data_IF_396651100784
#
_entry.id   IF_396651100784
#
_cell.length_a   1.000
_cell.length_b   1.000
_cell.length_c   1.000
_cell.angle_alpha   90.00
_cell.angle_beta   90.00
_cell.angle_gamma   90.00
#
_symmetry.space_group_name_H-M   'P 1'
#
loop_
_entity.id
_entity.type
_entity.pdbx_description
1 polymer ?
#
# COMPACT_ATOMS: atom_id res chain seq x y z
N UNK A 1 -9.98 2.70 41.68
CA UNK A 1 -9.45 4.07 40.95
C UNK A 1 -8.08 3.92 40.85
N UNK A 2 -6.93 3.33 41.45
CA UNK A 2 -5.55 2.34 40.94
C UNK A 2 -5.77 1.60 39.41
N UNK A 3 -6.64 0.75 39.83
CA UNK A 3 -6.79 -0.28 38.32
C UNK A 3 -7.20 0.23 36.87
N UNK A 4 -7.43 1.44 37.33
CA UNK A 4 -7.47 2.34 35.78
C UNK A 4 -6.20 2.58 35.09
N UNK A 5 -5.34 3.01 36.09
CA UNK A 5 -3.97 3.40 35.34
C UNK A 5 -3.00 2.83 34.93
N UNK A 6 -2.83 1.63 35.83
CA UNK A 6 -1.98 0.31 35.71
C UNK A 6 -2.31 -0.62 34.25
N UNK A 7 -3.33 0.07 33.70
CA UNK A 7 -4.53 -0.29 32.25
C UNK A 7 -3.47 0.37 30.78
N UNK A 8 -3.27 1.58 31.48
CA UNK A 8 -2.53 2.26 30.22
C UNK A 8 -0.90 2.27 30.57
N UNK A 9 -0.16 2.05 31.29
CA UNK A 9 0.95 2.14 31.57
C UNK A 9 1.29 0.43 30.64
N UNK A 10 0.42 -0.64 30.69
CA UNK A 10 0.71 -2.12 30.49
C UNK A 10 0.38 -2.10 28.95
N UNK A 11 -0.61 -0.89 27.95
CA UNK A 11 -0.21 -0.83 26.79
C UNK A 11 0.88 0.04 26.35
N UNK A 12 1.53 0.63 26.78
CA UNK A 12 3.03 1.78 26.35
C UNK A 12 4.01 0.30 25.89
N UNK A 13 3.56 -0.80 26.81
CA UNK A 13 4.48 -2.20 26.63
C UNK A 13 4.89 -2.97 25.81
N UNK A 14 3.34 -3.03 25.37
CA UNK A 14 3.14 -4.15 24.57
C UNK A 14 3.67 -3.45 22.99
N UNK A 15 3.51 -2.59 22.68
CA UNK A 15 3.69 -1.52 21.52
C UNK A 15 5.14 -1.58 21.41
N UNK A 16 5.79 -1.93 22.28
CA UNK A 16 7.72 -2.13 21.99
C UNK A 16 8.09 -3.11 21.57
N UNK A 17 7.47 -4.76 22.01
CA UNK A 17 8.09 -5.43 21.70
C UNK A 17 7.57 -6.58 20.64
N UNK A 18 6.97 -6.39 19.64
CA UNK A 18 6.51 -6.60 18.62
C UNK A 18 7.51 -5.77 17.10
N UNK A 19 8.08 -4.62 17.50
CA UNK A 19 8.33 -3.46 16.34
C UNK A 19 7.01 -2.98 15.89
N UNK A 20 7.16 -1.70 16.76
CA UNK A 20 5.77 -0.94 16.69
C UNK A 20 5.34 -0.24 14.87
N UNK A 21 4.58 -0.73 14.22
CA UNK A 21 3.87 0.12 13.01
C UNK A 21 2.50 -0.01 13.10
N UNK A 22 2.02 0.57 13.50
CA UNK A 22 0.47 0.61 13.51
C UNK A 22 -0.23 0.33 12.55
N UNK A 23 -0.92 -1.12 12.13
CA UNK A 23 -1.62 -1.46 11.21
C UNK A 23 -2.39 -0.43 10.35
N UNK A 24 -2.07 0.96 10.76
CA UNK A 24 -2.52 2.00 9.53
C UNK A 24 -1.26 2.22 8.75
N UNK A 25 0.24 1.99 9.02
CA UNK A 25 0.82 2.78 8.73
C UNK A 25 1.63 1.85 7.24
N UNK A 26 1.98 2.59 5.92
CA UNK A 26 2.49 1.99 4.96
C UNK A 26 3.69 2.22 5.13
N UNK A 27 4.59 0.50 4.80
CA UNK A 27 5.46 0.34 5.02
C UNK A 27 5.77 -0.84 3.87
N UNK A 28 7.30 0.07 3.26
CA UNK A 28 7.45 -1.41 1.83
C UNK A 28 8.38 -2.18 2.40
N UNK A 29 9.02 -1.60 3.63
CA UNK A 29 10.32 -2.58 4.13
C UNK A 29 9.73 -4.08 4.63
N UNK A 30 8.49 -4.32 4.90
CA UNK A 30 7.71 -5.35 5.63
C UNK A 30 7.94 -6.68 4.80
N UNK A 31 7.73 -6.41 3.38
CA UNK A 31 7.74 -7.20 2.03
C UNK A 31 9.40 -7.41 1.81
N UNK A 32 10.65 -6.76 2.20
CA UNK A 32 12.21 -7.00 2.31
C UNK A 32 12.39 -7.74 3.20
N UNK A 33 11.92 -8.57 4.26
CA UNK A 33 12.08 -9.50 5.44
C UNK A 33 12.39 -10.56 4.71
N UNK A 34 13.36 -11.40 5.13
CA UNK A 34 13.29 -13.01 4.72
C UNK A 34 12.05 -13.63 4.43
N UNK A 35 11.48 -13.31 5.86
CA UNK A 35 10.16 -14.16 6.05
C UNK A 35 9.27 -13.76 5.25
N UNK A 36 9.15 -12.72 4.91
CA UNK A 36 8.23 -12.03 4.10
C UNK A 36 8.68 -12.47 2.51
N UNK A 37 9.65 -12.52 1.66
CA UNK A 37 10.35 -12.41 0.45
C UNK A 37 9.79 -12.65 -0.57
N UNK A 38 9.03 -14.08 0.18
CA UNK A 38 8.66 -14.99 -0.02
C UNK A 38 7.26 -15.17 -0.64
N UNK A 39 6.51 -14.30 -0.18
CA UNK A 39 5.21 -14.34 0.04
C UNK A 39 4.38 -14.21 -1.28
N UNK A 40 3.51 -15.08 -1.85
CA UNK A 40 2.70 -15.21 -3.07
C UNK A 40 1.14 -14.27 -3.04
N UNK A 41 1.25 -13.50 -3.70
CA UNK A 41 -0.05 -12.49 -3.48
C UNK A 41 -1.48 -13.58 -4.49
N UNK A 42 -0.91 -14.74 -5.22
CA UNK A 42 -1.63 -15.66 -5.61
C UNK A 42 -2.62 -16.38 -4.83
N UNK A 43 -3.23 -16.39 -3.67
CA UNK A 43 -3.46 -16.94 -2.39
C UNK A 43 -3.43 -18.13 -2.07
N UNK A 44 -1.96 -18.72 -2.41
CA UNK A 44 -1.43 -19.43 -1.24
C UNK A 44 -0.94 -19.19 0.37
N UNK A 45 -0.52 -17.98 -0.09
CA UNK A 45 -0.34 -17.27 1.54
C UNK A 45 -1.30 -16.57 2.10
N UNK A 46 -1.59 -17.10 3.42
CA UNK A 46 -3.19 -16.04 4.10
C UNK A 46 -2.39 -15.04 4.71
N UNK A 47 -1.06 -14.64 4.34
CA UNK A 47 -0.30 -13.29 4.89
C UNK A 47 -0.22 -12.01 3.89
N UNK A 48 -0.96 -12.56 2.98
CA UNK A 48 -1.33 -11.64 2.15
C UNK A 48 -2.54 -12.05 0.77
N UNK A 49 -3.52 -11.79 0.86
CA UNK A 49 -4.87 -12.33 -0.07
C UNK A 49 -5.82 -11.44 -0.79
N UNK A 50 -5.03 -10.56 -1.56
CA UNK A 50 -5.35 -9.40 -2.11
C UNK A 50 -6.61 -9.81 -3.51
N UNK A 51 -6.17 -10.80 -4.09
CA UNK A 51 -7.59 -11.80 -4.86
C UNK A 51 -8.25 -12.80 -4.20
N UNK A 52 -8.08 -12.60 -2.86
CA UNK A 52 -8.84 -13.98 -2.24
C UNK A 52 -7.94 -15.40 -2.41
N UNK A 53 -8.51 -16.38 -2.07
CA UNK A 53 -7.71 -17.54 -1.86
C UNK A 53 -8.80 -18.72 -2.43
N UNK A 54 -8.63 -19.71 -2.69
CA UNK A 54 -9.23 -21.01 -3.11
C UNK A 54 -10.36 -21.51 -3.81
N UNK A 55 -11.70 -21.65 -3.78
CA UNK A 55 -12.10 -22.14 -4.82
C UNK A 55 -13.00 -20.64 -5.81
N UNK A 56 -12.66 -19.68 -4.75
CA UNK A 56 -13.39 -18.81 -5.30
C UNK A 56 -12.36 -17.45 -5.36
N UNK A 57 -11.26 -17.69 -5.80
CA UNK A 57 -10.25 -16.73 -6.22
C UNK A 57 -10.29 -15.77 -7.40
N UNK A 58 -10.25 -14.45 -7.25
CA UNK A 58 -10.12 -14.09 -8.54
C UNK A 58 -9.73 -14.25 -9.70
N UNK A 59 -10.69 -14.69 -10.58
CA UNK A 59 -10.32 -15.36 -12.03
C UNK A 59 -9.38 -14.54 -12.70
N UNK A 60 -9.02 -12.87 -12.45
CA UNK A 60 -7.90 -12.34 -13.02
C UNK A 60 -7.43 -12.05 -12.57
N UNK A 61 -6.45 -12.88 -11.35
CA UNK A 61 -5.28 -12.71 -10.35
C UNK A 61 -4.06 -12.31 -11.09
N UNK A 62 -3.71 -13.19 -12.42
CA UNK A 62 -2.78 -12.93 -12.85
C UNK A 62 -2.49 -12.11 -14.02
N UNK A 63 -3.75 -11.58 -14.47
CA UNK A 63 -3.48 -10.47 -14.87
C UNK A 63 -3.56 -9.26 -14.22
N UNK A 64 -4.14 -9.03 -13.17
CA UNK A 64 -4.34 -7.86 -12.29
C UNK A 64 -2.93 -7.96 -11.72
N UNK A 65 -2.07 -8.82 -11.73
CA UNK A 65 -0.60 -8.99 -11.00
C UNK A 65 0.41 -8.00 -12.46
N UNK A 66 0.45 -8.75 -13.50
CA UNK A 66 0.93 -8.38 -14.29
C UNK A 66 0.92 -6.82 -14.70
N UNK A 67 -0.32 -6.42 -14.65
CA UNK A 67 -1.16 -5.44 -15.10
C UNK A 67 -0.10 -4.18 -14.07
N UNK A 68 -0.78 -4.38 -13.04
CA UNK A 68 -0.54 -3.21 -11.68
C UNK A 68 1.10 -3.28 -12.16
N UNK A 69 1.84 -4.25 -12.06
CA UNK A 69 3.39 -4.29 -12.20
C UNK A 69 3.55 -3.00 -13.49
N UNK A 70 3.46 -3.50 -14.54
CA UNK A 70 3.35 -3.23 -15.49
C UNK A 70 3.00 -1.57 -15.50
N UNK A 71 1.79 -1.30 -14.90
CA UNK A 71 1.31 0.08 -15.14
C UNK A 71 2.25 0.97 -14.05
N UNK A 72 2.86 0.56 -12.83
CA UNK A 72 3.70 1.05 -11.69
C UNK A 72 4.68 1.29 -12.31
N UNK A 73 5.35 0.27 -12.56
CA UNK A 73 6.73 0.46 -13.28
C UNK A 73 6.83 1.46 -14.62
N UNK A 74 6.06 1.82 -15.06
CA UNK A 74 5.57 2.57 -16.82
C UNK A 74 5.42 3.98 -15.62
N UNK A 75 4.62 3.72 -14.67
CA UNK A 75 3.94 5.84 -13.63
C UNK A 75 5.64 6.20 -13.05
N UNK A 76 5.79 4.95 -12.86
CA UNK A 76 6.79 5.52 -11.37
C UNK A 76 8.38 5.93 -12.84
N UNK A 77 9.03 5.03 -13.41
CA UNK A 77 9.89 5.60 -14.61
C UNK A 77 9.25 6.57 -15.34
N UNK A 78 8.77 6.70 -15.64
CA UNK A 78 8.36 8.45 -16.65
C UNK A 78 8.24 9.24 -16.07
N UNK A 79 7.55 9.91 -14.65
CA UNK A 79 7.42 10.80 -14.52
C UNK A 79 7.58 11.50 -12.80
N UNK A 80 7.47 12.19 -13.07
CA UNK A 80 7.96 12.69 -11.16
C UNK A 80 6.40 13.50 -10.88
N UNK A 81 6.35 13.01 -9.68
CA UNK A 81 4.89 12.81 -9.47
C UNK A 81 5.24 14.29 -7.87
N UNK A 82 4.00 15.27 -7.61
CA UNK A 82 3.86 16.14 -7.15
C UNK A 82 2.48 16.66 -6.33
N UNK A 83 2.64 17.01 -5.58
CA UNK A 83 1.56 17.55 -4.79
C UNK A 83 1.03 18.99 -5.10
N UNK A 84 0.12 19.53 -5.85
CA UNK A 84 -0.61 20.97 -6.09
C UNK A 84 0.04 21.94 -4.93
N UNK A 85 0.64 22.73 -5.06
CA UNK A 85 0.85 23.55 -3.64
C UNK A 85 -0.59 24.09 -2.88
N UNK A 86 0.05 24.21 -1.47
CA UNK A 86 -1.56 24.31 -0.74
C UNK A 86 -2.37 22.79 -0.66
N UNK A 87 -2.32 22.11 -1.21
CA UNK A 87 -2.76 20.65 -0.90
C UNK A 87 -2.85 20.05 0.04
N UNK A 88 -3.78 19.87 1.04
CA UNK A 88 -3.05 18.41 2.37
C UNK A 88 -4.06 17.07 1.87
N UNK A 89 -2.87 16.14 1.87
CA UNK A 89 -3.50 14.77 1.15
C UNK A 89 -4.74 14.25 2.45
N UNK A 90 -6.00 14.15 2.09
CA UNK A 90 -7.01 13.75 2.70
C UNK A 90 -6.87 11.89 2.85
N UNK A 91 -6.26 11.05 3.39
CA UNK A 91 -6.24 9.58 3.46
C UNK A 91 -7.15 8.79 3.63
N UNK A 92 -9.10 9.19 3.85
CA UNK A 92 -9.84 8.51 4.30
C UNK A 92 -10.14 8.49 3.38
N UNK A 93 -11.38 7.12 3.69
CA UNK A 93 -12.00 6.32 2.58
C UNK A 93 -13.43 5.96 2.70
N UNK A 94 -14.07 5.82 1.67
CA UNK A 94 -15.30 5.35 1.19
C UNK A 94 -15.49 4.12 1.10
N UNK A 95 -16.39 3.29 1.75
CA UNK A 95 -16.37 1.82 1.69
C UNK A 95 -17.38 1.53 0.23
N UNK A 96 -17.05 0.36 -0.55
CA UNK A 96 -17.62 0.19 -1.63
C UNK A 96 -17.00 -1.61 -1.76
N UNK A 97 -17.71 -1.53 -3.39
CA UNK A 97 -16.77 -3.00 -3.87
C UNK A 97 -15.46 -3.01 -3.96
N UNK A 98 -14.53 -1.77 -3.99
CA UNK A 98 -13.81 -1.58 -4.04
C UNK A 98 -13.06 -0.25 -3.00
N UNK A 99 -12.16 -0.33 -2.01
CA UNK A 99 -11.92 0.78 -1.15
C UNK A 99 -11.17 1.83 -2.15
N UNK A 100 -12.31 2.76 -1.94
CA UNK A 100 -11.69 3.95 -2.76
C UNK A 100 -11.32 5.20 -2.07
N UNK A 101 -10.60 6.27 -2.16
CA UNK A 101 -10.53 7.53 -1.72
C UNK A 101 -11.69 8.20 -1.53
N UNK A 102 -11.95 8.88 -0.20
CA UNK A 102 -13.43 9.95 0.14
C UNK A 102 -13.13 11.06 -0.63
N UNK A 103 -12.14 11.51 -0.50
CA UNK A 103 -11.90 13.27 -1.48
C UNK A 103 -10.46 12.58 -2.72
N UNK A 104 -11.13 12.72 -4.34
CA UNK A 104 -10.20 12.08 -4.94
C UNK A 104 -8.60 13.05 -5.14
N UNK A 105 -7.83 12.17 -5.61
CA UNK A 105 -6.19 12.57 -5.70
C UNK A 105 -6.05 13.44 -6.84
N UNK A 106 -5.75 14.74 -6.50
CA UNK A 106 -5.06 16.02 -6.98
C UNK A 106 -3.61 15.79 -7.01
N UNK A 107 -2.68 15.80 -8.43
CA UNK A 107 -1.12 15.51 -8.72
C UNK A 107 -0.80 15.94 -9.59
N UNK A 108 0.35 16.60 -9.77
CA UNK A 108 0.81 17.52 -10.78
C UNK A 108 2.25 16.18 -10.88
N UNK A 109 1.91 15.73 -12.79
CA UNK A 109 2.87 14.95 -13.26
C UNK A 109 3.85 15.76 -14.14
N UNK A 110 5.30 15.76 -13.74
CA UNK A 110 6.46 16.14 -14.70
C UNK A 110 6.86 15.06 -15.64
N UNK A 111 7.38 15.31 -16.78
CA UNK A 111 7.67 13.87 -17.58
C UNK A 111 9.55 14.13 -17.02
N UNK A 112 9.76 13.13 -16.44
CA UNK A 112 11.38 12.72 -15.91
C UNK A 112 12.53 13.02 -17.14
N UNK A 113 11.75 12.39 -18.48
CA UNK A 113 13.24 12.50 -19.54
C UNK A 113 12.39 13.55 -20.53
N UNK A 114 13.67 14.20 -21.01
CA UNK A 114 13.51 15.09 -22.43
C UNK A 114 12.75 14.43 -23.32
N UNK A 115 11.86 15.34 -24.24
CA UNK A 115 10.30 14.56 -25.19
C UNK A 115 11.34 13.44 -25.86
N UNK A 116 12.62 14.02 -26.76
CA UNK A 116 13.35 13.16 -27.45
C UNK A 116 14.00 11.95 -27.26
N UNK A 117 13.97 11.70 -25.76
CA UNK A 117 14.61 10.66 -25.01
C UNK A 117 13.35 9.19 -25.36
N UNK A 118 12.10 9.92 -26.01
CA UNK A 118 10.48 9.02 -25.93
C UNK A 118 10.54 9.03 -27.50
N UNK A 119 11.24 9.24 -28.44
CA UNK A 119 11.20 9.27 -29.46
C UNK A 119 11.64 8.12 -30.54
N UNK A 120 10.89 7.10 -30.96
CA UNK A 120 11.26 5.65 -31.61
C UNK A 120 12.56 5.85 -32.85
#
# INVERSE_FOLDING_TARGET
MKEREDREENAGTINTISGGLAAGDFTTERFLTEKNAKIDPRGNDLELIPFGAGRRICAGTRMGIVLVEYILGTLAHSFDWRLPEGTNLNMDETFGQALRKAVPLSAMITARLPLNAYAP
#
